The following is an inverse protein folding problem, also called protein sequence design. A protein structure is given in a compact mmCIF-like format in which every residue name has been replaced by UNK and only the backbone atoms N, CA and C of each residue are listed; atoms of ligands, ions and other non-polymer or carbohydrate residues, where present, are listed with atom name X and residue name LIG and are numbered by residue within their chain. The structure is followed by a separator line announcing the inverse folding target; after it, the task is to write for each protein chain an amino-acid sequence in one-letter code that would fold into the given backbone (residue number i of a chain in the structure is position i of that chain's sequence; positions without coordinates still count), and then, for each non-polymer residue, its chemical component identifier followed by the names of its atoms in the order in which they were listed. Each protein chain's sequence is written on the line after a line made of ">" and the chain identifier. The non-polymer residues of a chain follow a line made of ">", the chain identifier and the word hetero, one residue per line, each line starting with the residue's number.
data_IF_500554498333
#
_entry.id   IF_500554498333
#
_cell.length_a   1.000
_cell.length_b   1.000
_cell.length_c   1.000
_cell.angle_alpha   90.00
_cell.angle_beta   90.00
_cell.angle_gamma   90.00
#
_symmetry.space_group_name_H-M   'P 1'
#
loop_
_entity.id
_entity.type
_entity.pdbx_description
1 polymer ?
#
# COMPACT_ATOMS: atom_id res chain seq x y z
N UNK A 1 2.91 -2.62 -18.09
CA UNK A 1 2.97 -2.38 -19.32
C UNK A 1 4.09 -1.45 -19.86
N UNK A 2 3.10 -0.11 -19.38
CA UNK A 2 4.18 1.05 -19.86
C UNK A 2 5.44 0.98 -18.70
N UNK A 3 5.18 1.73 -17.38
CA UNK A 3 6.26 1.26 -16.49
C UNK A 3 7.55 0.44 -16.87
N UNK A 4 7.09 -0.92 -17.06
CA UNK A 4 8.12 -2.14 -17.22
C UNK A 4 9.04 -1.86 -18.43
N UNK A 5 7.94 -1.58 -19.80
CA UNK A 5 9.20 -0.94 -20.98
C UNK A 5 9.46 0.28 -20.76
N UNK A 6 9.53 1.26 -19.89
CA UNK A 6 10.22 2.66 -19.91
C UNK A 6 10.97 2.42 -18.61
N UNK A 7 11.22 1.35 -17.73
CA UNK A 7 11.95 1.30 -16.97
C UNK A 7 12.62 0.34 -16.50
N UNK A 8 12.38 -0.83 -17.50
CA UNK A 8 13.09 -2.30 -17.57
C UNK A 8 13.43 -2.73 -16.50
N UNK A 9 11.72 -3.00 -15.79
CA UNK A 9 11.43 -3.51 -14.78
C UNK A 9 11.18 -4.83 -14.47
N UNK A 10 11.29 -5.47 -13.26
CA UNK A 10 10.43 -7.05 -13.59
C UNK A 10 9.26 -6.99 -13.69
N UNK A 11 8.15 -7.88 -14.09
CA UNK A 11 6.95 -7.55 -14.49
C UNK A 11 6.20 -7.98 -13.19
N UNK A 12 6.43 -9.11 -12.42
CA UNK A 12 5.50 -9.01 -10.84
C UNK A 12 5.65 -7.61 -10.29
N UNK A 13 6.81 -6.94 -10.12
CA UNK A 13 6.80 -5.53 -9.28
C UNK A 13 5.89 -4.26 -9.86
N UNK A 14 6.14 -4.94 -11.09
CA UNK A 14 5.24 -3.83 -12.15
C UNK A 14 4.04 -3.75 -11.97
N UNK A 15 3.41 -4.93 -12.08
CA UNK A 15 1.95 -5.26 -11.74
C UNK A 15 1.31 -5.05 -10.66
N UNK A 16 2.64 -5.14 -9.19
CA UNK A 16 1.93 -4.84 -7.66
C UNK A 16 1.73 -3.46 -7.58
N UNK A 17 3.02 -3.06 -8.54
CA UNK A 17 3.12 -1.03 -8.28
C UNK A 17 1.78 -0.49 -9.00
N UNK A 18 1.32 -0.92 -9.97
CA UNK A 18 -0.10 -0.78 -11.18
C UNK A 18 -1.35 -0.88 -9.90
N UNK A 19 -1.33 -2.48 -9.61
CA UNK A 19 -2.96 -2.58 -8.71
C UNK A 19 -2.64 -1.09 -7.17
N UNK A 20 -0.60 -1.18 -6.57
CA UNK A 20 -0.93 -0.51 -5.23
C UNK A 20 -1.55 1.14 -5.23
N UNK A 21 -1.94 1.24 -6.86
CA UNK A 21 -2.64 2.85 -7.07
C UNK A 21 -3.88 2.30 -6.60
N UNK A 22 -4.30 1.74 -6.69
CA UNK A 22 -5.87 1.26 -6.42
C UNK A 22 -5.67 0.73 -5.20
N UNK A 23 -5.63 -0.18 -4.85
CA UNK A 23 -6.15 -1.47 -3.72
C UNK A 23 -5.19 -1.22 -2.73
N UNK A 24 -3.76 -1.07 -2.72
CA UNK A 24 -2.85 -0.68 -1.38
C UNK A 24 -2.08 -1.83 -1.17
N UNK A 25 -1.13 -1.30 -0.38
CA UNK A 25 -0.44 -2.41 0.27
C UNK A 25 -0.48 -3.93 0.45
N UNK A 26 -2.19 -4.15 1.56
CA UNK A 26 -2.69 -5.04 2.12
C UNK A 26 -3.40 -6.11 0.85
N UNK A 27 -3.53 -5.64 -0.20
CA UNK A 27 -3.89 -6.78 -1.51
C UNK A 27 -3.70 -6.72 -3.13
N UNK A 28 -2.44 -5.30 -3.53
CA UNK A 28 -2.06 -5.54 -4.48
C UNK A 28 -0.94 -6.57 -4.33
N UNK A 29 -0.31 -7.05 -3.77
CA UNK A 29 0.63 -8.39 -3.34
C UNK A 29 -0.31 -9.61 -3.62
N UNK A 30 -1.75 -9.71 -3.30
CA UNK A 30 -2.23 -10.75 -3.85
C UNK A 30 -2.10 -11.20 -5.63
N UNK A 31 -2.35 -10.18 -6.06
CA UNK A 31 -2.29 -10.49 -7.68
C UNK A 31 -0.84 -11.30 -7.95
N UNK A 32 0.11 -11.16 -7.31
CA UNK A 32 1.44 -11.82 -7.79
C UNK A 32 1.58 -12.63 -6.76
N UNK A 33 0.88 -13.39 -5.62
CA UNK A 33 0.45 -14.11 -4.54
C UNK A 33 1.56 -15.63 -4.90
N UNK A 34 2.01 -16.26 -5.77
CA UNK A 34 2.08 -17.47 -6.33
C UNK A 34 3.90 -17.00 -6.42
N UNK A 35 4.06 -16.15 -7.05
CA UNK A 35 5.32 -15.57 -7.36
C UNK A 35 5.94 -15.24 -6.51
N UNK A 36 5.38 -14.77 -4.98
CA UNK A 36 6.42 -13.58 -3.66
C UNK A 36 7.53 -14.68 -3.12
N UNK A 37 7.27 -16.29 -3.19
CA UNK A 37 8.48 -16.78 -2.24
C UNK A 37 10.07 -16.70 -3.38
N UNK A 38 9.71 -16.43 -5.02
CA UNK A 38 10.33 -16.85 -6.12
C UNK A 38 11.40 -15.34 -6.57
N UNK A 39 10.71 -14.34 -5.89
CA UNK A 39 11.31 -12.98 -6.04
C UNK A 39 12.06 -12.50 -5.16
N UNK A 40 13.16 -11.45 -6.11
CA UNK A 40 14.39 -11.21 -5.52
C UNK A 40 14.56 -9.74 -4.58
N UNK A 41 15.37 -9.89 -3.70
CA UNK A 41 14.95 -8.47 -2.45
C UNK A 41 14.83 -7.84 -3.33
N UNK A 42 15.07 -7.51 -4.10
CA UNK A 42 15.19 -5.92 -4.94
C UNK A 42 14.01 -5.51 -5.66
N UNK A 43 12.88 -7.03 -6.11
CA UNK A 43 11.46 -6.96 -5.89
C UNK A 43 10.69 -6.68 -4.78
N UNK A 44 10.84 -7.35 -3.91
CA UNK A 44 10.32 -7.48 -2.66
C UNK A 44 10.54 -6.25 -1.89
N UNK A 45 11.67 -5.37 -2.20
CA UNK A 45 11.42 -4.21 -1.46
C UNK A 45 11.30 -2.92 -2.71
N UNK A 46 10.90 -3.10 -3.81
CA UNK A 46 9.93 -2.67 -4.52
C UNK A 46 8.81 -2.67 -4.62
N UNK A 47 8.18 -3.93 -4.23
CA UNK A 47 6.62 -4.36 -3.70
C UNK A 47 6.35 -3.42 -2.77
N UNK A 48 6.82 -3.59 -2.04
CA UNK A 48 7.02 -2.59 -0.12
C UNK A 48 7.07 -1.43 -0.49
N UNK A 49 8.28 -0.97 -1.21
CA UNK A 49 8.30 0.41 -1.13
C UNK A 49 6.83 1.12 -2.06
N UNK A 50 6.59 0.72 -2.81
CA UNK A 50 5.20 1.11 -3.96
C UNK A 50 4.40 1.19 -3.22
N UNK A 51 3.93 0.23 -2.09
CA UNK A 51 2.87 -0.32 -1.62
C UNK A 51 2.90 1.06 -0.02
N UNK A 52 3.92 1.53 0.55
CA UNK A 52 3.62 2.55 1.55
C UNK A 52 3.75 3.85 1.07
N UNK A 53 4.39 4.20 -0.45
CA UNK A 53 4.22 5.73 -1.41
C UNK A 53 2.82 5.65 -1.83
N UNK A 54 1.87 4.85 -1.66
CA UNK A 54 0.65 5.09 -2.44
C UNK A 54 -0.34 5.21 -1.60
N UNK A 55 -1.74 5.39 -2.12
CA UNK A 55 -2.75 5.87 -1.01
C UNK A 55 -3.62 4.67 -1.56
N UNK A 56 -4.64 3.69 -0.85
CA UNK A 56 -5.39 3.12 -1.32
C UNK A 56 -6.46 3.67 -1.46
N UNK A 57 -7.41 3.19 -2.38
CA UNK A 57 -8.84 3.90 -3.49
C UNK A 57 -9.77 3.71 -1.76
N UNK A 58 -9.54 2.45 -1.15
CA UNK A 58 -10.54 2.27 -0.22
C UNK A 58 -10.92 3.45 0.92
N UNK A 59 -9.73 4.52 1.14
CA UNK A 59 -9.75 5.55 1.95
C UNK A 59 -10.30 6.88 0.92
N UNK A 60 -9.72 7.09 -0.19
CA UNK A 60 -10.45 8.31 -1.04
C UNK A 60 -11.39 8.90 -0.54
N UNK A 61 -12.61 7.80 -0.43
CA UNK A 61 -13.75 8.44 0.04
C UNK A 61 -14.11 9.16 0.82
N UNK A 62 -13.35 8.88 2.42
CA UNK A 62 -13.06 9.48 3.66
C UNK A 62 -12.00 10.81 3.64
N UNK A 63 -11.13 10.59 2.60
CA UNK A 63 -10.24 12.03 2.36
C UNK A 63 -10.92 12.93 1.23
N UNK A 64 -12.47 12.70 1.09
CA UNK A 64 -12.94 13.67 -0.12
C UNK A 64 -14.23 14.09 0.91
N UNK A 65 -14.95 13.16 1.93
CA UNK A 65 -15.88 13.99 2.99
C UNK A 65 -14.59 14.56 3.76
N UNK A 66 -13.86 15.11 3.91
CA UNK A 66 -13.08 15.64 4.81
C UNK A 66 -12.72 16.98 3.81
N UNK A 67 -12.89 16.89 2.75
CA UNK A 67 -13.01 18.33 1.75
C UNK A 67 -11.68 18.52 1.11
N UNK A 68 -10.74 17.08 1.51
CA UNK A 68 -9.78 17.66 0.17
C UNK A 68 -10.14 16.70 -1.21
N UNK A 69 -9.38 17.31 -2.46
CA UNK A 69 -9.91 17.23 -3.59
C UNK A 69 -9.59 16.00 -4.27
N UNK A 70 -10.49 15.35 -4.63
CA UNK A 70 -9.83 13.82 -5.40
C UNK A 70 -8.88 13.71 -6.36
N UNK A 71 -9.08 14.96 -7.06
CA UNK A 71 -8.24 14.87 -8.58
C UNK A 71 -6.40 15.40 -7.75
N UNK A 72 -6.18 15.87 -6.66
CA UNK A 72 -4.92 16.11 -6.03
C UNK A 72 -4.47 14.11 -5.26
N UNK A 73 -5.31 13.44 -4.56
CA UNK A 73 -5.44 12.39 -4.36
C UNK A 73 -5.14 11.32 -4.87
N UNK A 74 -5.97 11.29 -6.49
CA UNK A 74 -5.47 10.42 -7.41
C UNK A 74 -4.23 10.88 -7.77
N UNK A 75 -4.29 11.94 -8.56
CA UNK A 75 -2.66 12.72 -9.17
C UNK A 75 -2.11 12.26 -8.48
N UNK A 76 -1.46 12.46 -7.34
CA UNK A 76 -0.55 12.13 -6.13
C UNK A 76 -0.22 10.74 -6.09
N UNK A 77 -1.59 10.21 -6.15
CA UNK A 77 -1.20 7.81 -6.25
C UNK A 77 -0.58 7.39 -7.99
N UNK A 78 -1.15 8.56 -8.78
CA UNK A 78 -0.34 8.15 -9.67
C UNK A 78 1.17 8.29 -9.54
N UNK A 79 1.37 9.42 -9.64
CA UNK A 79 2.76 10.06 -9.45
C UNK A 79 3.77 9.22 -8.46
N UNK A 80 3.23 8.64 -7.37
CA UNK A 80 4.03 8.09 -6.43
C UNK A 80 4.42 6.86 -7.01
N UNK A 81 3.93 5.60 -7.98
CA UNK A 81 3.85 4.68 -8.30
C UNK A 81 5.51 4.31 -8.82
N UNK A 82 6.04 5.29 -10.02
CA UNK A 82 6.39 5.33 -10.80
C UNK A 82 8.04 6.23 -9.51
N UNK A 83 7.67 7.05 -9.16
CA UNK A 83 8.49 7.63 -7.91
C UNK A 83 8.81 6.92 -7.10
N UNK A 84 8.00 5.96 -6.74
CA UNK A 84 8.91 4.71 -5.61
C UNK A 84 9.47 3.86 -5.86
N UNK A 85 9.18 3.35 -7.06
CA UNK A 85 9.67 2.44 -7.79
C UNK A 85 11.55 3.19 -8.55
N UNK A 86 11.18 4.21 -9.15
CA UNK A 86 12.82 4.86 -9.29
C UNK A 86 13.59 5.11 -7.64
N UNK A 87 12.78 5.06 -6.13
CA UNK A 87 13.61 5.55 -5.04
C UNK A 87 14.03 4.44 -4.99
N UNK A 88 13.24 3.11 -5.13
CA UNK A 88 13.56 1.05 -4.62
C UNK A 88 14.71 0.69 -5.53
N UNK A 89 14.74 1.36 -7.07
CA UNK A 89 16.45 0.79 -7.24
C UNK A 89 17.23 1.41 -7.04
N UNK A 90 17.13 2.62 -6.49
CA UNK A 90 18.63 3.23 -6.55
C UNK A 90 18.84 2.64 -5.11
N UNK A 91 18.15 2.39 -4.37
CA UNK A 91 18.13 2.06 -2.55
C UNK A 91 18.62 0.78 -2.67
N UNK A 92 18.16 -0.08 -3.19
CA UNK A 92 18.17 -1.67 -3.67
C UNK A 92 18.11 -1.99 -5.10
N UNK A 93 19.10 -1.88 -5.65
CA UNK A 93 19.49 -1.99 -7.44
C UNK A 93 19.58 -3.79 -7.34
N UNK A 94 19.05 -4.31 -8.47
CA UNK A 94 18.80 -5.27 -8.68
C UNK A 94 19.84 -5.94 -9.00
N UNK A 95 20.31 -7.23 -8.26
CA UNK A 95 21.21 -7.79 -8.29
C UNK A 95 21.14 -9.34 -9.26
N UNK A 96 19.70 -9.78 -9.62
CA UNK A 96 19.60 -10.88 -10.09
C UNK A 96 18.24 -10.94 -11.14
N UNK A 97 18.70 -12.09 -11.85
CA UNK A 97 17.57 -11.91 -12.98
C UNK A 97 16.49 -11.92 -12.52
N UNK A 98 15.56 -11.21 -12.77
CA UNK A 98 14.41 -10.60 -12.20
C UNK A 98 13.19 -11.74 -12.48
N UNK A 99 12.91 -11.73 -11.31
CA UNK A 99 11.46 -13.74 -11.80
C UNK A 99 10.32 -12.82 -12.90
N UNK A 100 10.48 -14.10 -13.41
CA UNK A 100 9.72 -13.81 -15.19
C UNK A 100 8.60 -14.50 -14.72
N UNK A 101 7.55 -14.16 -15.44
CA UNK A 101 5.97 -14.72 -15.64
C UNK A 101 6.16 -15.59 -17.06
N UNK A 102 6.72 -16.72 -16.06
CA UNK A 102 6.63 -18.15 -16.39
C UNK A 102 5.81 -18.55 -16.09
N UNK A 103 4.08 -19.15 -16.75
CA UNK A 103 3.21 -19.98 -16.14
C UNK A 103 2.74 -18.89 -15.24
N UNK A 104 2.28 -17.43 -15.10
CA UNK A 104 1.52 -16.62 -14.88
C UNK A 104 -0.17 -17.77 -15.12
N UNK A 105 -0.58 -18.79 -14.48
CA UNK A 105 -1.89 -19.19 -14.73
C UNK A 105 -2.59 -19.06 -13.57
N UNK A 106 -3.49 -18.07 -13.32
CA UNK A 106 -3.95 -17.61 -12.26
C UNK A 106 -5.41 -18.53 -12.64
N UNK A 107 -5.99 -19.84 -12.12
CA UNK A 107 -7.27 -19.82 -12.45
C UNK A 107 -8.07 -18.78 -11.58
N UNK A 108 -9.03 -17.95 -12.37
CA UNK A 108 -9.79 -17.53 -12.26
C UNK A 108 -10.70 -18.49 -11.85
N UNK A 109 -11.56 -18.39 -10.46
CA UNK A 109 -12.50 -18.83 -10.33
C UNK A 109 -13.80 -18.37 -11.09
N UNK A 110 -14.38 -19.29 -11.93
CA UNK A 110 -15.48 -18.76 -12.64
C UNK A 110 -16.74 -18.47 -11.64
N UNK A 111 -16.88 -17.16 -11.41
CA UNK A 111 -17.86 -16.45 -10.52
C UNK A 111 -18.43 -15.29 -11.38
N UNK A 112 -19.57 -15.13 -11.12
CA UNK A 112 -20.60 -13.93 -11.71
C UNK A 112 -20.23 -12.69 -10.98
N UNK A 113 -20.09 -11.65 -11.74
CA UNK A 113 -19.97 -10.27 -11.13
C UNK A 113 -20.49 -9.98 -9.21
N UNK A 114 -21.31 -10.90 -9.56
CA UNK A 114 -22.16 -10.73 -7.83
C UNK A 114 -21.17 -11.05 -7.19
N UNK A 115 -21.13 -12.59 -7.41
CA UNK A 115 -19.97 -13.46 -6.47
C UNK A 115 -19.19 -13.00 -6.44
N UNK A 116 -18.35 -12.43 -7.26
CA UNK A 116 -16.53 -11.32 -6.92
C UNK A 116 -17.53 -10.00 -5.94
N UNK A 117 -17.99 -9.61 -6.08
CA UNK A 117 -18.31 -8.05 -5.29
C UNK A 117 -18.91 -9.15 -3.78
N UNK A 118 -19.21 -10.29 -3.45
CA UNK A 118 -19.72 -10.23 -2.25
C UNK A 118 -18.57 -11.31 -1.58
N UNK A 119 -17.53 -11.65 -2.53
CA UNK A 119 -16.45 -12.44 -1.92
C UNK A 119 -15.25 -11.49 -1.19
N UNK A 120 -15.33 -10.12 -2.32
CA UNK A 120 -14.69 -8.92 -2.19
C UNK A 120 -15.42 -8.33 -0.96
N UNK A 121 -16.36 -7.95 -0.51
CA UNK A 121 -16.57 -7.38 0.44
C UNK A 121 -16.72 -8.95 1.75
N UNK A 122 -16.52 -9.69 1.86
CA UNK A 122 -16.21 -10.88 2.90
C UNK A 122 -14.98 -10.31 3.28
N UNK A 123 -14.28 -10.53 2.22
CA UNK A 123 -12.80 -10.81 2.64
C UNK A 123 -11.99 -9.42 2.90
N UNK A 124 -12.97 -8.02 3.05
CA UNK A 124 -12.31 -6.68 3.72
C UNK A 124 -12.92 -6.49 4.89
N UNK A 125 -13.96 -7.43 5.63
CA UNK A 125 -14.36 -7.13 7.03
C UNK A 125 -12.91 -7.63 7.93
N UNK A 126 -11.77 -8.29 8.10
CA UNK A 126 -10.68 -8.08 8.91
C UNK A 126 -10.00 -7.41 8.47
N UNK A 127 -9.48 -7.07 7.29
CA UNK A 127 -8.44 -5.18 7.45
C UNK A 127 -9.08 -4.47 7.66
N UNK A 128 -10.66 -4.28 7.13
CA UNK A 128 -11.37 -3.03 8.22
C UNK A 128 -11.90 -2.75 9.53
N UNK A 129 -11.62 -4.05 10.13
CA UNK A 129 -11.86 -4.15 11.55
C UNK A 129 -9.80 -4.23 12.27
N UNK A 130 -9.18 -4.91 11.61
CA UNK A 130 -7.57 -4.33 11.99
C UNK A 130 -7.71 -2.67 12.11
N UNK A 131 -7.85 -1.75 10.83
CA UNK A 131 -7.51 -0.92 10.50
C UNK A 131 -8.28 0.09 11.67
N UNK A 132 -9.67 -0.32 11.82
CA UNK A 132 -10.64 0.62 13.07
C UNK A 132 -9.84 0.49 14.74
N UNK A 133 -9.45 -1.16 15.11
CA UNK A 133 -8.59 -1.63 16.31
C UNK A 133 -7.24 -0.46 16.01
N UNK A 134 -6.51 -0.63 15.01
CA UNK A 134 -5.26 0.38 14.81
C UNK A 134 -5.21 1.75 15.29
N UNK A 135 -6.01 2.10 14.43
CA UNK A 135 -6.91 3.58 15.14
C UNK A 135 -6.65 4.08 16.16
N UNK A 136 -8.27 3.53 17.03
CA UNK A 136 -8.31 3.67 17.96
C UNK A 136 -7.18 3.34 19.12
N UNK A 137 -6.13 2.42 18.60
CA UNK A 137 -4.89 2.37 19.48
C UNK A 137 -3.90 3.31 19.50
N UNK A 138 -3.72 3.68 18.19
CA UNK A 138 -2.46 4.80 17.79
C UNK A 138 -3.48 6.12 18.16
N UNK A 139 -4.74 6.64 18.62
CA UNK A 139 -5.01 7.89 19.10
C UNK A 139 -4.86 7.55 20.83
N UNK A 140 -5.21 6.57 21.35
CA UNK A 140 -5.02 6.20 22.54
C UNK A 140 -3.43 6.26 23.22
N UNK A 141 -2.09 6.08 22.45
CA UNK A 141 -1.09 6.19 22.55
C UNK A 141 -0.54 7.51 22.58
N UNK A 142 -1.18 8.01 21.34
CA UNK A 142 -0.92 9.63 21.26
C UNK A 142 -1.38 10.26 22.51
N UNK A 143 -2.54 10.23 22.87
CA UNK A 143 -3.32 10.59 24.18
C UNK A 143 -2.60 10.48 25.45
N UNK A 144 -2.20 9.49 25.62
CA UNK A 144 -1.38 8.94 26.65
C UNK A 144 0.43 9.70 26.71
N UNK A 145 1.07 9.58 25.70
CA UNK A 145 1.97 10.60 25.32
C UNK A 145 1.76 12.06 25.68
N UNK A 146 1.35 12.63 25.47
CA UNK A 146 0.80 13.93 24.98
C UNK A 146 0.17 14.33 26.87
N UNK A 147 -0.56 13.17 28.36
CA UNK A 147 -0.46 13.38 29.26
C UNK A 147 1.13 13.24 30.00
N UNK A 148 1.38 12.58 29.86
CA UNK A 148 3.43 12.13 29.63
C UNK A 148 4.05 13.42 29.75
N UNK A 149 3.71 14.29 28.51
CA UNK A 149 4.10 15.32 28.12
C UNK A 149 3.83 16.38 28.52
N UNK A 150 2.53 16.78 28.92
CA UNK A 150 1.59 17.38 29.99
C UNK A 150 2.35 17.57 31.20
N UNK A 151 2.68 16.09 31.91
CA UNK A 151 2.60 16.09 33.28
C UNK A 151 3.91 16.82 33.40
N UNK A 152 5.07 16.32 32.51
CA UNK A 152 6.91 16.76 32.52
C UNK A 152 6.60 18.09 32.50
N UNK A 153 5.88 18.24 31.58
CA UNK A 153 5.81 20.32 30.86
C UNK A 153 5.29 21.20 31.97
N UNK A 154 4.35 20.48 32.97
CA UNK A 154 3.79 21.55 34.45
C UNK A 154 5.03 21.42 35.18
N UNK A 155 6.06 20.30 35.38
CA UNK A 155 7.39 20.91 36.23
C UNK A 155 7.97 21.84 35.80
N UNK A 156 8.10 22.23 34.37
CA UNK A 156 8.87 23.48 33.67
C UNK A 156 8.09 24.69 33.83
N UNK A 157 6.90 24.66 33.87
CA UNK A 157 6.09 25.44 33.85
C UNK A 157 5.09 25.95 31.96
N UNK A 158 5.60 25.09 31.28
CA UNK A 158 5.18 24.66 30.10
C UNK A 158 4.33 23.70 29.66
N UNK A 159 2.98 23.76 30.69
CA UNK A 159 1.85 22.26 30.28
C UNK A 159 0.97 21.96 28.91
N UNK A 160 1.86 22.93 27.78
CA UNK A 160 1.14 22.83 26.26
C UNK A 160 2.22 22.11 25.74
N UNK A 161 2.92 21.22 26.26
CA UNK A 161 3.60 19.88 25.36
C UNK A 161 2.95 18.93 25.43
#
# INVERSE_FOLDING_TARGET
>A
LIMDKTMQLGPCETIVAAANIFVGIGVAPLSVKPLIPTMTDSELHSIMTSGFATIAGSVLAVYSSIGIPVTHLVGGSVMSAPAALAISKVMCPEDHTPSRLQNWNMKCEEGNVVEAVARGAMDSIPIVANIAVMLITAIALIAMGNAILSWLGGLVDHPEL
#
